data_IF_327855201083
#
_entry.id   IF_327855201083
#
_cell.length_a   1.000
_cell.length_b   1.000
_cell.length_c   1.000
_cell.angle_alpha   90.00
_cell.angle_beta   90.00
_cell.angle_gamma   90.00
#
_symmetry.space_group_name_H-M   'P 1'
#
loop_
_entity.id
_entity.type
_entity.pdbx_description
1 polymer ?
#
# COMPACT_ATOMS: atom_id res chain seq x y z
N UNK A 1 -9.17 -34.98 -57.22
CA UNK A 1 -10.58 -36.10 -57.68
C UNK A 1 -11.42 -35.46 -56.48
N UNK A 2 -12.10 -34.08 -56.39
CA UNK A 2 -12.92 -33.31 -55.17
C UNK A 2 -13.95 -35.05 -55.30
N UNK A 3 -15.15 -33.97 -54.21
CA UNK A 3 -16.36 -33.61 -54.88
C UNK A 3 -16.81 -32.30 -53.60
N UNK A 4 -17.43 -31.02 -54.97
CA UNK A 4 -18.42 -30.06 -54.84
C UNK A 4 -19.16 -30.42 -53.82
N UNK A 5 -20.00 -29.78 -52.55
CA UNK A 5 -20.76 -29.60 -52.01
C UNK A 5 -21.77 -28.25 -51.83
N UNK A 6 -22.66 -27.87 -52.53
CA UNK A 6 -23.92 -27.24 -53.09
C UNK A 6 -23.97 -26.59 -51.84
N UNK A 7 -24.08 -25.41 -51.87
CA UNK A 7 -24.63 -23.79 -51.11
C UNK A 7 -26.23 -23.91 -51.00
N UNK A 8 -26.62 -24.08 -49.82
CA UNK A 8 -28.51 -24.42 -49.94
C UNK A 8 -28.52 -22.71 -49.04
N UNK A 9 -29.42 -21.75 -50.08
CA UNK A 9 -30.01 -20.74 -49.36
C UNK A 9 -31.34 -20.86 -48.83
N UNK A 10 -31.38 -20.12 -47.23
CA UNK A 10 -32.28 -19.98 -46.62
C UNK A 10 -32.54 -18.40 -46.46
N UNK A 11 -33.51 -18.05 -46.92
CA UNK A 11 -33.99 -16.96 -46.99
C UNK A 11 -34.96 -16.31 -45.85
N UNK A 12 -34.60 -15.72 -44.73
CA UNK A 12 -35.21 -15.38 -43.37
C UNK A 12 -36.08 -14.23 -43.77
N UNK A 13 -37.03 -13.89 -43.56
CA UNK A 13 -38.03 -12.85 -43.99
C UNK A 13 -38.10 -11.85 -42.98
N UNK A 14 -37.58 -10.60 -42.93
CA UNK A 14 -37.50 -9.35 -41.68
C UNK A 14 -38.82 -9.24 -41.37
N UNK A 15 -39.86 -9.48 -40.24
CA UNK A 15 -40.64 -8.41 -39.58
C UNK A 15 -40.26 -7.06 -38.63
N UNK A 16 -40.42 -6.04 -39.86
CA UNK A 16 -40.30 -5.07 -39.41
C UNK A 16 -41.59 -4.86 -38.11
N UNK A 17 -41.18 -4.88 -37.08
CA UNK A 17 -41.60 -4.13 -35.64
C UNK A 17 -41.39 -2.81 -35.23
N UNK A 18 -42.32 -1.83 -35.83
CA UNK A 18 -41.83 -0.78 -35.43
C UNK A 18 -42.73 -0.26 -34.09
N UNK A 19 -41.24 -0.21 -33.15
CA UNK A 19 -41.35 -0.04 -31.68
C UNK A 19 -40.98 1.38 -31.39
N UNK A 20 -42.25 1.71 -30.81
CA UNK A 20 -42.20 3.40 -30.60
C UNK A 20 -41.63 3.73 -29.35
N UNK A 21 -40.56 4.64 -29.35
CA UNK A 21 -39.72 4.67 -28.41
C UNK A 21 -40.24 5.55 -27.78
N UNK A 22 -41.21 5.68 -26.80
CA UNK A 22 -41.43 6.82 -25.39
C UNK A 22 -39.64 7.06 -24.91
N UNK A 23 -39.66 8.22 -25.03
CA UNK A 23 -38.61 8.76 -23.96
C UNK A 23 -38.87 9.03 -22.91
N UNK A 24 -38.09 7.95 -22.08
CA UNK A 24 -37.52 7.50 -20.53
C UNK A 24 -37.09 8.75 -20.55
N UNK A 25 -37.47 9.87 -19.42
CA UNK A 25 -36.55 10.93 -18.90
C UNK A 25 -35.61 10.00 -18.28
N UNK A 26 -34.46 10.54 -18.05
CA UNK A 26 -32.76 10.09 -17.42
C UNK A 26 -32.72 10.75 -16.25
N UNK A 27 -33.33 10.35 -15.26
CA UNK A 27 -32.92 10.73 -13.63
C UNK A 27 -31.61 11.91 -13.77
N UNK A 28 -31.90 13.37 -13.52
CA UNK A 28 -30.76 14.42 -13.64
C UNK A 28 -29.68 13.77 -12.34
N UNK A 29 -28.53 14.45 -12.22
CA UNK A 29 -27.66 14.24 -11.36
C UNK A 29 -28.10 14.38 -9.74
N UNK A 30 -28.26 13.54 -9.53
CA UNK A 30 -28.82 13.62 -7.70
C UNK A 30 -27.88 14.73 -7.44
N UNK A 31 -28.99 15.66 -6.41
CA UNK A 31 -28.06 16.48 -5.63
C UNK A 31 -27.48 15.93 -4.78
N UNK A 32 -26.03 16.31 -3.92
CA UNK A 32 -25.37 15.75 -3.04
C UNK A 32 -26.42 15.75 -2.05
N UNK A 33 -26.83 15.28 -1.01
CA UNK A 33 -27.57 15.21 0.22
C UNK A 33 -26.58 16.35 1.56
N UNK A 34 -27.13 17.11 1.99
CA UNK A 34 -26.31 18.79 2.86
C UNK A 34 -26.51 17.38 3.88
N UNK A 35 -27.15 16.42 4.35
CA UNK A 35 -27.15 16.15 6.00
C UNK A 35 -26.60 14.58 5.67
N UNK A 36 -25.66 14.18 4.41
CA UNK A 36 -24.77 13.26 4.93
C UNK A 36 -23.68 13.74 6.43
N UNK A 37 -23.53 12.94 7.20
CA UNK A 37 -22.82 13.61 7.79
C UNK A 37 -21.38 13.56 7.35
N UNK A 38 -21.11 14.70 8.08
CA UNK A 38 -19.23 15.27 7.49
C UNK A 38 -18.39 14.63 7.68
N UNK A 39 -17.83 13.73 7.03
CA UNK A 39 -16.52 12.52 7.33
C UNK A 39 -15.98 12.90 8.54
N UNK A 40 -16.05 12.67 9.60
CA UNK A 40 -15.45 13.55 10.97
C UNK A 40 -14.29 13.24 10.26
N UNK A 41 -13.16 14.74 10.40
CA UNK A 41 -11.72 14.01 10.23
C UNK A 41 -11.40 13.56 11.99
N UNK A 42 -11.08 12.57 11.81
CA UNK A 42 -10.70 11.74 12.81
C UNK A 42 -9.70 12.65 14.10
N UNK A 43 -9.59 13.46 14.85
CA UNK A 43 -8.53 14.02 15.33
C UNK A 43 -7.41 13.12 15.88
N UNK A 44 -6.53 13.23 15.77
CA UNK A 44 -5.67 12.39 16.21
C UNK A 44 -4.60 11.67 15.36
N UNK A 45 -4.64 11.42 14.03
CA UNK A 45 -4.02 10.60 12.77
C UNK A 45 -2.79 11.39 12.43
N UNK A 46 -1.14 11.35 13.38
CA UNK A 46 0.15 11.93 13.14
C UNK A 46 -0.02 11.50 11.78
N UNK A 47 0.92 12.14 11.25
CA UNK A 47 2.01 11.66 9.98
C UNK A 47 2.53 10.43 10.55
N UNK A 48 3.03 9.34 9.54
CA UNK A 48 3.46 8.00 9.87
C UNK A 48 4.56 8.47 9.15
N UNK A 49 5.77 8.90 9.74
CA UNK A 49 7.13 9.08 9.40
C UNK A 49 7.85 7.61 9.68
N UNK A 50 8.51 6.97 9.18
CA UNK A 50 9.06 6.22 9.66
C UNK A 50 10.11 4.92 8.66
N UNK A 51 10.53 3.51 8.82
CA UNK A 51 11.08 2.55 8.21
C UNK A 51 10.79 1.46 8.23
N UNK A 52 10.85 0.68 7.30
CA UNK A 52 10.87 -0.70 7.53
C UNK A 52 12.07 -1.34 8.32
N UNK A 53 11.60 -2.76 8.58
CA UNK A 53 12.50 -3.00 9.93
C UNK A 53 12.51 -4.72 9.00
N UNK A 54 13.45 -4.68 8.11
CA UNK A 54 13.61 -6.04 7.13
C UNK A 54 14.03 -7.28 7.95
N UNK A 55 14.75 -7.33 9.00
CA UNK A 55 15.64 -7.91 9.87
C UNK A 55 15.66 -7.69 11.46
N UNK A 56 15.26 -8.61 12.45
CA UNK A 56 15.20 -8.50 13.62
C UNK A 56 16.26 -8.95 14.04
N UNK A 57 17.60 -9.46 13.40
CA UNK A 57 18.43 -10.49 14.08
C UNK A 57 19.59 -8.86 14.98
N UNK A 58 19.49 -7.98 14.80
CA UNK A 58 20.10 -6.99 16.14
C UNK A 58 19.29 -6.05 16.59
N UNK A 59 18.14 -6.90 17.03
CA UNK A 59 16.95 -5.72 17.91
C UNK A 59 17.46 -4.70 18.84
N UNK A 60 18.35 -5.20 19.87
CA UNK A 60 19.05 -3.99 20.13
C UNK A 60 19.13 -2.60 19.99
N UNK A 61 20.25 -2.87 18.64
CA UNK A 61 21.00 -1.80 18.18
C UNK A 61 19.71 -1.06 17.28
N UNK A 62 18.89 -1.77 16.77
CA UNK A 62 17.43 -1.45 16.06
C UNK A 62 16.53 -0.54 16.59
N UNK A 63 16.53 -1.37 18.04
CA UNK A 63 15.78 -0.16 19.05
C UNK A 63 16.05 0.86 19.64
N UNK A 64 17.76 0.86 19.51
CA UNK A 64 17.72 2.03 19.95
C UNK A 64 18.52 3.09 19.11
N UNK A 65 18.35 2.65 17.59
CA UNK A 65 18.47 3.87 16.37
C UNK A 65 17.33 4.41 16.13
N UNK A 66 16.00 3.87 16.52
CA UNK A 66 14.64 4.18 16.01
C UNK A 66 14.42 5.21 17.60
N UNK A 67 14.89 4.71 18.65
CA UNK A 67 14.39 5.95 20.02
C UNK A 67 15.92 7.09 19.91
N UNK A 68 16.70 7.14 19.07
CA UNK A 68 17.49 8.61 18.41
C UNK A 68 16.85 9.07 17.64
N UNK A 69 16.40 8.64 16.59
CA UNK A 69 15.20 9.26 16.09
C UNK A 69 14.71 10.62 16.38
N UNK A 70 14.82 12.15 15.97
CA UNK A 70 14.02 13.12 16.36
C UNK A 70 12.61 12.99 17.27
N UNK A 71 11.86 12.42 16.14
CA UNK A 71 10.41 12.15 16.24
C UNK A 71 10.21 10.84 16.55
N UNK A 72 9.42 10.13 16.94
CA UNK A 72 8.57 9.25 17.35
C UNK A 72 8.14 8.04 16.30
N UNK A 73 9.01 7.05 15.37
CA UNK A 73 9.03 6.64 14.53
C UNK A 73 7.58 6.30 13.55
N UNK A 74 6.76 5.54 12.84
CA UNK A 74 5.94 4.37 12.66
C UNK A 74 6.94 3.39 12.11
N UNK A 75 7.51 2.10 12.86
CA UNK A 75 8.04 0.90 11.92
C UNK A 75 7.34 -0.08 11.47
N UNK A 76 7.52 0.04 9.79
CA UNK A 76 6.94 -1.92 9.67
C UNK A 76 7.88 -2.40 9.99
N UNK A 77 7.79 -3.54 10.10
CA UNK A 77 8.29 -4.48 10.84
C UNK A 77 7.73 -5.80 9.66
N UNK A 78 8.53 -6.46 8.83
CA UNK A 78 8.17 -7.30 7.80
C UNK A 78 8.37 -8.79 8.69
N UNK A 79 7.26 -8.88 8.39
CA UNK A 79 7.11 -10.74 8.90
C UNK A 79 7.19 -11.94 8.14
N UNK A 80 8.63 -12.23 7.78
CA UNK A 80 8.79 -13.57 6.87
C UNK A 80 7.98 -14.72 6.72
N UNK A 81 7.13 -15.19 5.85
CA UNK A 81 5.96 -15.60 5.79
C UNK A 81 6.97 -17.03 6.31
N UNK A 82 7.81 -17.72 6.60
CA UNK A 82 8.72 -18.87 7.18
C UNK A 82 8.58 -18.98 8.86
N UNK A 83 8.20 -18.12 8.94
CA UNK A 83 8.65 -17.75 10.69
C UNK A 83 7.07 -17.41 11.13
N UNK A 84 6.90 -18.07 12.73
CA UNK A 84 5.74 -18.12 13.08
C UNK A 84 5.59 -16.79 14.14
N UNK A 85 4.56 -16.17 14.17
CA UNK A 85 4.22 -15.15 15.03
C UNK A 85 5.17 -14.95 16.62
N UNK A 86 5.40 -15.80 17.41
CA UNK A 86 6.00 -15.59 18.36
C UNK A 86 7.07 -15.18 17.90
N UNK A 87 8.33 -15.11 17.03
CA UNK A 87 9.49 -15.37 16.73
C UNK A 87 9.27 -13.20 17.15
N UNK A 88 8.44 -12.65 16.32
CA UNK A 88 8.35 -11.42 16.24
C UNK A 88 8.20 -10.38 17.71
N UNK A 89 7.21 -11.44 18.72
CA UNK A 89 6.69 -10.80 19.87
C UNK A 89 7.83 -10.02 20.65
N UNK A 90 9.00 -10.41 20.93
CA UNK A 90 9.81 -9.68 21.37
C UNK A 90 10.24 -8.20 20.81
N UNK A 91 10.19 -8.06 19.32
CA UNK A 91 10.70 -7.17 18.33
C UNK A 91 9.36 -6.47 18.49
N UNK A 92 8.05 -6.49 18.04
CA UNK A 92 7.08 -5.79 18.90
C UNK A 92 6.87 -4.99 19.55
N UNK A 93 6.97 -6.00 21.16
CA UNK A 93 7.14 -5.40 22.12
C UNK A 93 8.23 -4.43 22.59
N UNK A 94 9.41 -4.26 21.76
CA UNK A 94 10.10 -3.54 22.02
C UNK A 94 10.49 -2.08 21.46
N UNK A 95 10.19 -2.63 19.90
CA UNK A 95 9.66 -1.39 19.13
C UNK A 95 8.29 -0.65 19.52
N UNK A 96 7.38 -0.99 19.93
CA UNK A 96 6.14 -0.31 20.32
C UNK A 96 6.40 0.52 21.50
N UNK A 97 7.49 0.29 22.04
CA UNK A 97 7.84 1.33 23.55
C UNK A 97 8.58 2.69 22.61
N UNK A 98 9.29 2.47 21.76
CA UNK A 98 9.78 3.59 21.06
C UNK A 98 9.36 4.63 19.28
N UNK A 99 8.12 3.71 19.31
CA UNK A 99 7.37 4.35 18.38
C UNK A 99 5.98 3.16 17.99
N UNK A 100 5.59 3.63 17.10
CA UNK A 100 4.06 3.01 16.10
C UNK A 100 4.43 2.04 15.35
N UNK A 101 3.40 0.72 15.98
CA UNK A 101 4.35 -0.54 15.05
C UNK A 101 3.37 -0.81 13.89
N UNK A 102 3.63 -0.62 12.62
CA UNK A 102 2.61 -1.71 11.71
C UNK A 102 3.39 -2.94 11.25
N UNK A 103 2.56 -3.69 11.34
CA UNK A 103 2.88 -5.04 11.14
C UNK A 103 2.26 -5.63 9.45
N UNK A 104 3.70 -5.84 8.80
CA UNK A 104 3.29 -6.39 7.57
C UNK A 104 2.60 -7.86 7.64
N UNK A 105 1.78 -8.41 6.93
CA UNK A 105 1.07 -9.92 7.43
C UNK A 105 1.63 -10.59 5.99
N UNK A 106 1.93 -10.00 5.20
CA UNK A 106 2.44 -10.96 3.99
C UNK A 106 3.18 -10.35 2.60
N UNK A 107 4.28 -10.35 2.62
CA UNK A 107 4.97 -9.58 1.27
C UNK A 107 4.78 -10.25 -0.04
N UNK A 108 4.31 -8.83 -0.88
CA UNK A 108 4.18 -9.26 -1.94
C UNK A 108 4.95 -10.62 -2.85
N UNK A 109 6.15 -10.65 -2.48
CA UNK A 109 6.90 -11.65 -3.07
C UNK A 109 6.31 -12.90 -3.05
N UNK A 110 5.78 -13.08 -1.49
CA UNK A 110 5.13 -14.63 -0.71
C UNK A 110 3.38 -14.63 -1.29
N UNK A 111 2.73 -13.84 -1.71
CA UNK A 111 1.51 -13.86 -1.97
C UNK A 111 0.91 -14.95 -3.11
N UNK A 112 1.86 -15.50 -4.23
CA UNK A 112 1.38 -16.47 -4.74
C UNK A 112 1.66 -17.94 -4.13
N UNK A 113 2.38 -18.09 -2.90
CA UNK A 113 2.85 -19.15 -2.24
C UNK A 113 1.64 -19.65 -1.29
N UNK A 114 1.38 -18.58 -0.60
CA UNK A 114 0.33 -19.04 0.89
C UNK A 114 -1.17 -18.67 -0.26
N UNK A 115 -2.53 -19.83 0.37
CA UNK A 115 -3.33 -19.46 0.07
C UNK A 115 -4.01 -19.22 0.47
N UNK A 116 -5.60 -18.76 0.47
CA UNK A 116 -6.25 -17.92 0.83
C UNK A 116 -6.58 -18.33 2.49
N UNK A 117 -6.78 -19.76 2.91
CA UNK A 117 -6.71 -19.71 4.17
C UNK A 117 -5.40 -20.29 4.73
N UNK A 118 -4.32 -20.73 4.30
CA UNK A 118 -2.95 -20.11 4.90
C UNK A 118 -3.28 -18.91 4.80
N UNK A 119 -3.26 -17.42 4.33
CA UNK A 119 -3.14 -16.43 4.69
C UNK A 119 -4.00 -16.11 5.99
N UNK A 120 -5.27 -16.42 5.77
CA UNK A 120 -6.40 -16.80 6.97
C UNK A 120 -5.68 -17.51 8.54
N UNK A 121 -5.23 -18.38 8.08
CA UNK A 121 -5.05 -19.06 9.40
C UNK A 121 -3.61 -18.15 9.86
N UNK A 122 -2.57 -17.44 9.15
CA UNK A 122 -1.59 -16.66 9.35
C UNK A 122 -2.05 -15.25 10.24
N UNK A 123 -3.09 -14.57 9.54
CA UNK A 123 -3.28 -13.71 10.04
C UNK A 123 -4.42 -13.62 11.42
N UNK A 124 -4.86 -14.54 11.69
CA UNK A 124 -5.41 -14.68 13.36
C UNK A 124 -4.37 -15.36 14.16
N UNK A 125 -3.43 -15.66 13.78
CA UNK A 125 -1.82 -16.32 14.66
C UNK A 125 -1.18 -15.26 14.85
N UNK A 126 -1.41 -14.18 13.98
CA UNK A 126 -0.25 -12.84 14.23
C UNK A 126 -1.19 -12.33 14.91
N UNK A 127 -2.51 -11.32 14.84
CA UNK A 127 -3.23 -11.08 15.65
C UNK A 127 -3.30 -11.65 17.07
N UNK A 128 -3.81 -12.47 17.45
CA UNK A 128 -3.73 -13.60 18.63
C UNK A 128 -2.06 -12.86 19.21
N UNK A 129 -0.89 -13.22 18.83
CA UNK A 129 0.11 -13.04 19.71
C UNK A 129 0.79 -11.87 19.41
N UNK A 130 0.70 -11.15 18.75
CA UNK A 130 1.09 -9.59 18.74
C UNK A 130 0.47 -8.62 18.78
N UNK A 131 -1.20 -8.63 18.73
CA UNK A 131 -2.14 -7.73 18.89
C UNK A 131 -2.15 -6.44 19.57
N UNK A 132 -1.73 -6.60 21.07
CA UNK A 132 -1.46 -6.00 21.77
C UNK A 132 -0.07 -4.34 21.35
N UNK A 133 0.81 -5.11 20.34
CA UNK A 133 1.92 -4.14 20.44
C UNK A 133 1.97 -3.57 19.01
N UNK A 134 0.99 -3.96 17.99
CA UNK A 134 1.12 -3.95 16.57
C UNK A 134 -0.53 -2.19 16.68
N UNK A 135 0.05 -1.85 16.17
CA UNK A 135 -0.54 -0.22 15.71
C UNK A 135 -1.38 -0.52 14.91
N UNK A 136 -1.16 -1.03 13.46
CA UNK A 136 -1.92 -0.42 12.50
C UNK A 136 -1.49 -2.00 11.84
N UNK A 137 -2.21 -2.96 11.17
CA UNK A 137 -1.86 -4.29 9.94
C UNK A 137 -2.06 -3.85 8.79
N UNK A 138 -0.70 -4.17 8.18
CA UNK A 138 -0.90 -3.91 6.74
C UNK A 138 -1.01 -5.74 6.19
N UNK A 139 -2.86 -4.97 5.91
CA UNK A 139 -3.52 -6.25 5.40
C UNK A 139 -2.89 -7.12 4.32
N UNK A 140 -1.99 -6.55 3.20
CA UNK A 140 -1.41 -6.89 2.21
C UNK A 140 -0.79 -6.16 1.57
N UNK A 141 0.52 -6.28 0.47
CA UNK A 141 1.23 -5.22 0.43
C UNK A 141 1.24 -5.53 -1.29
N UNK A 142 1.90 -4.48 -2.16
CA UNK A 142 1.69 -4.41 -3.79
C UNK A 142 0.60 -5.49 -4.27
N UNK A 143 -0.50 -5.55 -3.92
CA UNK A 143 -1.49 -6.43 -4.35
C UNK A 143 -2.15 -6.64 -5.64
N UNK A 144 -1.86 -4.97 -6.44
CA UNK A 144 -1.88 -5.14 -8.54
C UNK A 144 -0.55 -5.28 -8.76
N UNK A 145 0.29 -6.07 -8.61
CA UNK A 145 1.49 -6.35 -8.78
C UNK A 145 1.52 -7.90 -9.97
N UNK A 146 1.30 -8.02 -11.26
CA UNK A 146 1.35 -9.31 -11.25
C UNK A 146 2.38 -10.63 -11.07
N UNK A 147 3.20 -10.41 -10.33
CA UNK A 147 3.80 -11.63 -9.42
C UNK A 147 3.26 -11.90 -8.41
N UNK A 148 1.93 -11.43 -7.68
CA UNK A 148 1.53 -11.60 -6.41
C UNK A 148 0.38 -12.71 -6.85
N UNK A 149 0.26 -12.84 -8.10
CA UNK A 149 -0.53 -13.99 -8.62
C UNK A 149 -2.34 -13.98 -9.13
N UNK A 150 -3.43 -14.42 -9.17
CA UNK A 150 -4.28 -14.28 -9.69
C UNK A 150 -5.18 -13.17 -8.92
N UNK A 151 -5.58 -12.16 -9.74
CA UNK A 151 -5.79 -11.22 -8.75
C UNK A 151 -7.15 -11.48 -7.71
N UNK A 152 -7.65 -12.31 -7.89
CA UNK A 152 -9.48 -12.90 -7.43
C UNK A 152 -8.83 -13.28 -6.09
N UNK A 153 -8.01 -14.01 -6.34
CA UNK A 153 -7.03 -14.86 -5.27
C UNK A 153 -6.51 -13.97 -4.07
N UNK A 154 -6.09 -13.04 -4.59
CA UNK A 154 -5.48 -11.47 -3.86
C UNK A 154 -6.34 -11.34 -3.29
N UNK A 155 -7.63 -10.93 -3.61
CA UNK A 155 -8.57 -9.62 -3.49
C UNK A 155 -9.57 -10.64 -2.31
N UNK A 156 -9.61 -12.14 -2.80
CA UNK A 156 -10.17 -12.89 -1.53
C UNK A 156 -9.55 -12.80 -0.11
N UNK A 157 -7.87 -12.93 -0.28
CA UNK A 157 -6.98 -13.22 0.84
C UNK A 157 -6.84 -11.49 1.76
N UNK A 158 -6.64 -10.26 0.49
CA UNK A 158 -6.68 -8.94 1.47
C UNK A 158 -8.40 -8.77 2.29
N UNK A 159 -9.71 -9.54 1.83
CA UNK A 159 -10.62 -9.34 2.11
C UNK A 159 -10.83 -9.60 3.97
N UNK A 160 -10.39 -11.25 3.84
CA UNK A 160 -10.19 -12.45 5.20
C UNK A 160 -9.27 -11.14 5.80
N UNK A 161 -8.28 -11.05 5.69
CA UNK A 161 -6.99 -10.29 6.53
C UNK A 161 -7.72 -8.69 7.28
N UNK A 162 -8.95 -8.33 6.13
CA UNK A 162 -9.51 -6.74 6.75
C UNK A 162 -10.78 -7.23 7.52
N UNK A 163 -11.18 -8.18 7.50
CA UNK A 163 -12.12 -9.18 8.37
C UNK A 163 -12.22 -9.45 9.50
N UNK A 164 -11.13 -10.07 9.81
CA UNK A 164 -10.23 -10.37 11.26
C UNK A 164 -9.99 -9.35 11.64
N UNK A 165 -8.77 -8.29 11.09
CA UNK A 165 -8.19 -7.27 11.60
C UNK A 165 -9.11 -6.13 12.19
N UNK A 166 -10.34 -5.79 11.01
CA UNK A 166 -11.48 -5.36 11.95
C UNK A 166 -12.01 -5.74 13.22
N UNK A 167 -12.55 -7.01 12.87
CA UNK A 167 -12.82 -7.54 14.17
C UNK A 167 -12.62 -7.62 15.32
N UNK A 168 -10.74 -7.74 15.50
CA UNK A 168 -10.42 -7.26 16.21
C UNK A 168 -10.29 -6.01 16.99
N UNK A 169 -11.09 -4.93 16.61
CA UNK A 169 -11.07 -3.52 16.49
C UNK A 169 -9.59 -3.02 15.64
N UNK A 170 -8.53 -3.76 15.26
CA UNK A 170 -7.48 -2.77 14.40
C UNK A 170 -7.41 -2.15 13.37
N UNK A 171 -6.30 -1.78 13.51
CA UNK A 171 -6.39 -0.52 12.32
C UNK A 171 -5.80 -0.77 10.76
N UNK A 172 -6.16 -0.90 9.90
CA UNK A 172 -5.67 -1.49 8.38
C UNK A 172 -5.07 -0.80 7.49
N UNK A 173 -4.04 -1.20 7.38
CA UNK A 173 -3.38 -0.57 5.66
C UNK A 173 -3.45 -1.58 4.65
N UNK A 174 -4.00 -0.86 3.48
CA UNK A 174 -3.47 -2.00 2.06
C UNK A 174 -2.04 -1.06 0.99
N UNK A 175 -1.44 -1.80 0.95
CA UNK A 175 -0.30 -0.79 0.23
C UNK A 175 -0.18 -1.46 -1.26
N UNK A 176 -0.57 -0.27 -2.64
CA UNK A 176 -0.45 -0.23 -3.92
C UNK A 176 0.46 -0.80 -4.28
N UNK A 177 0.97 -0.93 -5.66
CA UNK A 177 2.12 -1.02 -6.11
C UNK A 177 1.81 0.37 -7.22
N UNK A 178 2.78 1.83 -7.02
CA UNK A 178 2.54 3.01 -8.02
C UNK A 178 3.38 2.76 -9.00
N UNK A 179 2.13 2.05 -10.37
CA UNK A 179 3.20 1.99 -11.53
C UNK A 179 2.87 3.59 -12.32
N UNK A 180 2.25 4.29 -12.20
CA UNK A 180 1.32 5.15 -12.45
C UNK A 180 1.42 6.68 -12.60
N UNK A 181 2.59 6.86 -12.15
CA UNK A 181 3.28 8.60 -11.56
C UNK A 181 3.57 9.07 -13.27
N UNK A 182 2.63 9.82 -14.30
CA UNK A 182 2.89 10.34 -15.39
C UNK A 182 2.31 9.34 -16.50
N UNK A 183 2.97 9.84 -17.77
CA UNK A 183 2.40 9.54 -19.38
C UNK A 183 2.99 7.85 -19.24
N UNK A 184 3.75 7.01 -18.70
CA UNK A 184 4.12 5.85 -19.14
C UNK A 184 4.08 5.41 -17.47
N UNK A 185 3.85 3.87 -17.92
CA UNK A 185 3.58 3.00 -17.02
C UNK A 185 5.22 2.73 -16.05
N UNK A 186 5.58 3.07 -15.29
CA UNK A 186 6.76 2.07 -14.62
C UNK A 186 6.37 0.80 -13.84
N UNK A 187 7.57 -0.06 -14.24
CA UNK A 187 7.51 -1.16 -14.02
C UNK A 187 8.39 -1.84 -15.17
N UNK A 188 8.31 -3.47 -15.35
CA UNK A 188 9.09 -4.08 -15.79
C UNK A 188 8.94 -4.32 -16.95
N UNK A 189 7.18 -3.75 -17.54
CA UNK A 189 6.84 -3.93 -18.67
C UNK A 189 5.77 -5.09 -19.02
N UNK A 190 5.49 -5.98 -18.06
CA UNK A 190 4.07 -6.54 -17.42
C UNK A 190 3.16 -6.24 -17.40
N UNK A 191 2.01 -6.70 -17.69
CA UNK A 191 0.55 -5.85 -17.50
C UNK A 191 0.13 -6.32 -15.79
N UNK A 192 0.32 -4.70 -15.58
CA UNK A 192 0.15 -4.62 -14.02
C UNK A 192 -0.96 -3.67 -13.96
N UNK A 193 -1.96 -3.66 -13.14
CA UNK A 193 -2.85 -3.24 -12.86
C UNK A 193 -2.56 -1.71 -12.01
N UNK A 194 -3.09 -0.69 -12.93
CA UNK A 194 -2.60 1.01 -11.70
C UNK A 194 -3.34 0.69 -10.32
N UNK A 195 -3.28 0.95 -9.23
CA UNK A 195 -3.88 1.11 -8.09
C UNK A 195 -5.43 1.23 -7.85
N UNK A 196 -5.58 2.20 -9.03
CA UNK A 196 -7.19 2.74 -9.17
C UNK A 196 -7.73 1.49 -10.01
N UNK A 197 -7.15 0.77 -11.01
CA UNK A 197 -8.04 -0.32 -11.61
C UNK A 197 -7.74 -1.71 -10.89
N UNK A 198 -7.00 -2.01 -10.15
CA UNK A 198 -7.55 -2.79 -8.77
C UNK A 198 -8.05 -2.53 -8.30
N UNK A 199 -7.68 -1.36 -7.23
CA UNK A 199 -9.07 -0.86 -6.36
C UNK A 199 -10.66 -1.10 -6.90
N UNK A 200 -10.97 -0.52 -7.99
CA UNK A 200 -12.19 -0.78 -8.97
C UNK A 200 -12.84 -1.94 -8.78
N UNK A 201 -12.01 -3.13 -9.39
CA UNK A 201 -11.96 -4.15 -9.77
C UNK A 201 -12.24 -5.26 -8.97
N UNK A 202 -11.42 -5.64 -7.75
CA UNK A 202 -11.42 -6.34 -6.71
C UNK A 202 -11.24 -6.19 -5.49
N UNK A 203 -11.14 -4.60 -5.20
CA UNK A 203 -10.97 -4.56 -3.59
C UNK A 203 -12.59 -4.24 -3.39
N UNK A 204 -12.99 -4.89 -2.56
CA UNK A 204 -14.48 -4.75 -1.84
C UNK A 204 -15.10 -3.17 -1.50
N UNK A 205 -16.52 -3.35 -2.23
CA UNK A 205 -17.08 -1.43 -1.18
C UNK A 205 -16.79 -1.29 0.13
N UNK A 206 -16.44 -2.61 1.22
CA UNK A 206 -16.91 -2.35 2.42
C UNK A 206 -15.29 -1.85 3.11
N UNK A 207 -14.31 -2.83 2.25
CA UNK A 207 -13.25 -2.87 2.54
C UNK A 207 -12.62 -1.11 2.04
N UNK A 208 -13.03 -0.60 1.05
CA UNK A 208 -12.49 0.81 0.66
C UNK A 208 -13.13 1.87 1.12
N UNK A 209 -14.40 1.08 2.01
CA UNK A 209 -14.73 2.35 2.86
C UNK A 209 -14.27 2.22 4.40
N UNK A 210 -13.98 1.17 4.76
CA UNK A 210 -13.46 0.60 6.26
C UNK A 210 -11.75 0.61 6.55
N UNK A 211 -10.82 0.75 5.20
CA UNK A 211 -9.68 0.41 5.56
C UNK A 211 -8.94 1.80 6.22
N UNK A 212 -8.19 1.96 7.10
CA UNK A 212 -7.41 3.06 7.74
C UNK A 212 -6.68 3.40 7.12
N UNK A 213 -5.77 2.98 6.34
CA UNK A 213 -4.65 3.50 5.32
C UNK A 213 -4.89 2.79 4.03
N UNK A 214 -4.15 3.57 2.74
CA UNK A 214 -3.95 3.24 1.58
C UNK A 214 -2.87 3.98 1.17
N UNK A 215 -1.66 2.69 0.88
CA UNK A 215 -0.35 3.58 0.97
C UNK A 215 0.47 2.91 -0.25
N UNK A 216 1.34 3.81 -0.87
CA UNK A 216 1.45 3.80 -2.23
C UNK A 216 3.39 3.01 -2.22
N UNK A 217 3.26 1.69 -2.63
CA UNK A 217 4.78 1.62 -2.72
C UNK A 217 5.40 2.03 -4.00
N UNK A 218 6.45 2.29 -4.01
CA UNK A 218 7.18 3.11 -4.89
C UNK A 218 8.84 3.28 -5.46
N UNK A 219 9.47 3.00 -6.34
CA UNK A 219 10.70 2.74 -6.20
C UNK A 219 11.37 3.44 -7.65
N UNK A 220 11.28 4.48 -7.39
CA UNK A 220 12.10 5.49 -8.75
C UNK A 220 13.03 4.69 -9.25
N UNK A 221 14.40 3.79 -8.96
CA UNK A 221 14.67 3.60 -10.20
C UNK A 221 14.57 2.10 -10.67
N UNK A 222 13.14 1.47 -10.51
CA UNK A 222 12.13 0.69 -11.32
C UNK A 222 11.37 1.26 -12.30
N UNK A 223 11.68 2.97 -11.93
CA UNK A 223 10.54 4.23 -12.86
C UNK A 223 11.60 5.06 -13.91
N UNK A 224 12.54 4.82 -14.16
CA UNK A 224 13.72 5.50 -14.91
C UNK A 224 13.93 6.48 -14.19
N UNK A 225 14.35 6.25 -12.73
CA UNK A 225 15.09 7.26 -11.85
C UNK A 225 13.68 8.36 -12.07
N UNK A 226 13.13 8.72 -12.28
CA UNK A 226 11.54 8.93 -11.97
C UNK A 226 11.16 9.33 -10.50
N UNK A 227 11.55 10.78 -10.24
CA UNK A 227 10.57 10.68 -8.23
C UNK A 227 9.41 12.10 -9.10
N UNK A 228 8.13 11.77 -8.72
CA UNK A 228 6.97 12.34 -9.09
C UNK A 228 6.91 13.88 -8.27
N UNK A 229 6.24 14.83 -8.65
CA UNK A 229 6.47 15.99 -8.52
C UNK A 229 5.07 15.60 -7.05
N UNK A 230 5.22 16.72 -6.61
CA UNK A 230 3.83 16.60 -5.41
C UNK A 230 2.75 17.25 -5.90
N UNK A 231 2.88 17.57 -7.29
CA UNK A 231 1.55 17.87 -8.20
C UNK A 231 1.22 16.34 -8.79
N UNK A 232 2.12 15.94 -9.63
CA UNK A 232 1.60 14.80 -9.62
C UNK A 232 0.92 13.06 -8.34
N UNK A 233 1.71 13.68 -7.46
CA UNK A 233 1.33 12.77 -6.26
C UNK A 233 0.03 13.34 -5.85
N UNK A 234 -0.18 14.55 -5.81
CA UNK A 234 -1.65 15.04 -5.30
C UNK A 234 -2.77 14.53 -6.36
N UNK A 235 -2.39 14.44 -7.11
CA UNK A 235 -3.41 14.16 -8.31
C UNK A 235 -3.74 12.49 -8.37
N UNK A 236 -2.53 11.66 -7.96
CA UNK A 236 -2.80 10.27 -7.62
C UNK A 236 -3.69 9.82 -6.31
N UNK A 237 -2.63 10.75 -5.37
CA UNK A 237 -3.37 10.27 -3.68
C UNK A 237 -5.27 11.09 -4.10
N UNK A 238 -5.45 12.01 -4.25
CA UNK A 238 -7.07 12.55 -5.29
C UNK A 238 -8.12 11.72 -5.53
N UNK A 239 -7.54 10.48 -6.64
CA UNK A 239 -8.16 9.49 -7.25
C UNK A 239 -8.22 8.72 -6.51
N UNK A 240 -7.35 8.16 -5.36
CA UNK A 240 -7.02 7.04 -4.20
C UNK A 240 -8.60 7.28 -3.08
N UNK A 241 -8.27 8.64 -3.17
CA UNK A 241 -9.12 8.85 -1.70
C UNK A 241 -10.59 9.07 -2.11
N UNK A 242 -10.90 9.42 -3.48
CA UNK A 242 -12.59 8.95 -4.15
C UNK A 242 -13.40 8.09 -3.87
N UNK A 243 -12.15 6.94 -3.65
CA UNK A 243 -12.30 5.56 -3.96
C UNK A 243 -11.94 5.22 -2.26
N UNK A 244 -11.48 5.44 -1.37
CA UNK A 244 -11.09 5.30 -0.13
C UNK A 244 -11.78 6.29 0.89
N UNK A 245 -12.30 7.10 1.12
CA UNK A 245 -13.12 8.13 1.51
C UNK A 245 -12.51 8.00 3.09
N UNK A 246 -12.46 7.44 3.90
CA UNK A 246 -12.05 7.11 5.11
C UNK A 246 -10.73 7.13 5.46
N UNK A 247 -9.84 6.81 4.73
CA UNK A 247 -8.20 5.74 4.69
C UNK A 247 -7.38 7.45 4.93
N UNK A 248 -6.59 7.65 5.40
CA UNK A 248 -5.19 7.91 5.35
C UNK A 248 -4.24 7.64 4.36
N UNK A 249 -4.15 8.25 3.54
CA UNK A 249 -3.45 7.75 2.42
C UNK A 249 -1.94 8.70 2.03
N UNK A 250 -0.60 7.85 1.86
CA UNK A 250 0.60 7.87 1.86
C UNK A 250 1.78 7.00 0.91
N UNK A 251 2.65 7.33 1.71
CA UNK A 251 3.73 5.56 0.99
C UNK A 251 4.04 4.56 2.64
N UNK A 252 4.28 3.45 1.80
CA UNK A 252 4.05 2.12 2.44
C UNK A 252 5.27 1.86 2.02
N UNK A 253 6.16 1.69 1.11
CA UNK A 253 7.42 1.35 0.94
C UNK A 253 8.03 2.52 0.00
N UNK A 254 9.46 2.40 -0.25
CA UNK A 254 10.19 3.56 -0.85
C UNK A 254 11.87 3.00 -0.75
N UNK A 255 12.51 3.02 -1.91
CA UNK A 255 13.83 2.37 -1.65
C UNK A 255 14.71 2.13 -2.94
N UNK A 256 15.26 1.09 -2.92
CA UNK A 256 16.23 0.63 -3.97
C UNK A 256 15.63 -0.78 -4.11
N UNK A 257 15.86 -1.68 -4.86
CA UNK A 257 15.34 -3.10 -5.00
C UNK A 257 16.48 -4.32 -4.43
N UNK A 258 17.72 -3.63 -3.91
CA UNK A 258 19.11 -4.41 -3.04
C UNK A 258 19.31 -3.19 -1.89
N UNK A 259 19.86 -3.93 -0.94
CA UNK A 259 20.47 -2.91 -0.17
C UNK A 259 21.64 -2.51 -0.75
N UNK A 260 21.73 -0.97 0.13
CA UNK A 260 22.50 -0.15 -0.36
C UNK A 260 24.35 -0.27 -0.14
N UNK A 261 24.84 -0.36 -1.75
CA UNK A 261 26.20 -0.36 -1.88
C UNK A 261 26.77 0.75 -2.13
N UNK A 262 28.16 1.13 -2.16
CA UNK A 262 28.64 2.37 -2.62
C UNK A 262 28.82 2.66 -3.50
N UNK A 263 28.24 2.07 -4.98
CA UNK A 263 27.68 2.45 -5.99
C UNK A 263 26.69 3.09 -5.97
N UNK A 264 25.17 2.21 -4.83
CA UNK A 264 24.11 2.80 -5.25
C UNK A 264 23.89 3.77 -4.55
N UNK A 265 24.96 4.70 -3.12
CA UNK A 265 24.49 5.43 -2.08
C UNK A 265 24.03 6.58 -1.98
N UNK A 266 24.79 7.15 -3.45
CA UNK A 266 23.75 8.34 -3.86
C UNK A 266 23.26 8.63 -4.58
N UNK A 267 22.59 7.73 -5.42
CA UNK A 267 21.05 7.26 -5.64
C UNK A 267 20.06 6.92 -4.23
N UNK A 268 20.53 6.55 -3.23
CA UNK A 268 19.70 6.39 -2.30
C UNK A 268 19.38 7.57 -1.13
N UNK A 269 20.79 8.25 -1.37
CA UNK A 269 20.16 9.23 -0.27
C UNK A 269 19.49 10.41 -1.17
N UNK A 270 19.65 10.39 -2.52
CA UNK A 270 18.90 11.65 -3.42
C UNK A 270 17.26 11.00 -3.28
N UNK A 271 16.91 9.86 -3.35
CA UNK A 271 15.59 8.86 -2.98
C UNK A 271 15.06 9.41 -1.63
N UNK A 272 16.07 8.59 -0.77
CA UNK A 272 15.50 9.26 0.77
C UNK A 272 14.93 10.67 1.00
N UNK A 273 16.14 11.60 0.86
CA UNK A 273 15.50 13.18 0.56
C UNK A 273 14.21 13.86 0.24
N UNK A 274 13.97 13.01 -0.94
CA UNK A 274 12.86 13.39 -2.30
C UNK A 274 11.75 12.99 -1.13
N UNK A 275 11.43 11.44 -1.04
CA UNK A 275 10.48 10.63 -0.15
C UNK A 275 10.10 11.67 0.96
N UNK A 276 10.97 11.73 1.86
CA UNK A 276 10.74 11.99 3.32
C UNK A 276 10.18 13.94 3.47
N UNK A 277 10.99 13.95 1.95
CA UNK A 277 10.32 15.84 1.83
C UNK A 277 8.60 15.98 1.04
N UNK A 278 8.56 15.11 0.77
CA UNK A 278 7.23 15.29 -0.51
C UNK A 278 5.84 14.76 0.09
N UNK A 279 5.32 16.75 0.42
CA UNK A 279 4.13 16.97 1.18
C UNK A 279 3.28 17.48 -0.24
N UNK A 280 2.10 16.17 -0.32
CA UNK A 280 1.59 16.70 -1.36
C UNK A 280 0.05 17.92 -0.83
N UNK A 281 0.65 18.12 0.33
CA UNK A 281 -0.66 19.77 0.77
C UNK A 281 -2.30 18.99 0.79
N UNK A 282 -2.50 17.83 1.20
CA UNK A 282 -3.63 17.44 1.09
C UNK A 282 -3.97 17.26 2.90
N UNK A 283 -5.33 17.52 3.15
CA UNK A 283 -5.59 16.75 4.81
C UNK A 283 -5.75 15.35 5.04
N UNK A 284 -6.06 14.74 4.31
CA UNK A 284 -5.77 13.26 4.56
C UNK A 284 -4.31 12.25 3.78
N UNK A 285 -3.45 13.24 3.85
CA UNK A 285 -2.28 12.86 3.64
C UNK A 285 -1.28 12.34 4.88
N UNK A 286 -1.08 11.07 4.93
CA UNK A 286 -0.62 10.22 6.18
C UNK A 286 1.30 10.19 6.58
N UNK A 287 2.12 11.08 5.07
CA UNK A 287 3.01 10.52 5.31
C UNK A 287 3.55 8.95 4.82
N UNK A 288 4.08 8.26 5.62
CA UNK A 288 4.45 6.96 5.22
C UNK A 288 5.52 6.76 4.47
N UNK A 289 6.46 7.04 4.44
CA UNK A 289 7.37 6.96 4.25
C UNK A 289 8.65 5.60 5.15
N UNK A 290 8.64 4.22 4.23
CA UNK A 290 9.30 3.32 5.04
C UNK A 290 10.17 2.37 3.88
N UNK A 291 11.41 3.28 4.65
CA UNK A 291 12.49 2.88 3.39
C UNK A 291 12.46 1.05 3.90
N UNK A 292 12.56 0.57 2.57
CA UNK A 292 12.72 -1.31 2.48
C UNK A 292 13.77 -1.67 3.42
N UNK A 293 15.33 -1.52 3.12
CA UNK A 293 15.96 -2.02 3.70
C UNK A 293 16.87 -1.33 4.96
N UNK A 294 15.59 -1.00 5.91
CA UNK A 294 16.03 -0.17 7.17
C UNK A 294 16.96 -0.44 7.81
N UNK A 295 16.67 -1.67 8.25
CA UNK A 295 17.66 -2.13 9.24
C UNK A 295 18.97 -2.20 8.82
N UNK A 296 19.09 -2.42 7.66
CA UNK A 296 20.50 -2.78 7.35
C UNK A 296 21.20 -1.46 6.93
N UNK A 297 20.61 -0.78 6.10
CA UNK A 297 20.61 0.98 5.28
C UNK A 297 20.84 1.82 6.27
N UNK A 298 20.08 1.80 7.07
CA UNK A 298 19.53 3.00 7.63
C UNK A 298 19.83 3.19 9.85
N UNK A 299 19.21 1.86 10.44
CA UNK A 299 19.45 1.73 11.62
C UNK A 299 20.76 1.13 12.40
N UNK A 300 21.52 0.33 12.00
CA UNK A 300 22.50 -0.27 12.32
C UNK A 300 23.38 0.56 12.28
N UNK A 301 24.74 0.40 13.25
CA UNK A 301 25.75 1.45 13.02
C UNK A 301 26.63 1.41 11.94
N UNK A 302 27.01 2.37 11.76
CA UNK A 302 28.00 2.50 10.46
C UNK A 302 26.76 2.22 9.20
N UNK A 303 25.92 2.24 9.45
CA UNK A 303 24.71 2.35 8.20
C UNK A 303 24.89 3.27 7.37
N UNK A 304 24.62 2.81 5.87
CA UNK A 304 25.03 4.19 5.04
C UNK A 304 24.22 5.36 4.64
N UNK A 305 22.46 4.95 4.98
CA UNK A 305 21.59 6.28 4.96
C UNK A 305 21.50 6.78 6.69
N UNK A 306 21.93 6.51 7.58
CA UNK A 306 21.68 6.84 8.80
C UNK A 306 21.19 7.65 8.85
N UNK A 307 22.41 8.60 8.53
CA UNK A 307 22.61 10.64 8.91
C UNK A 307 21.84 10.79 7.77
N UNK A 308 21.44 10.76 6.44
CA UNK A 308 20.07 11.01 5.78
C UNK A 308 19.00 10.67 6.40
N UNK A 309 18.62 9.35 7.09
CA UNK A 309 17.06 9.38 7.91
C UNK A 309 17.22 10.43 9.10
N UNK A 310 17.80 10.17 9.56
CA UNK A 310 17.98 11.34 10.82
C UNK A 310 17.64 12.98 10.64
N UNK A 311 17.98 13.36 9.61
CA UNK A 311 18.22 14.75 8.57
C UNK A 311 16.67 14.75 8.13
N UNK A 312 15.93 13.48 7.69
CA UNK A 312 14.77 13.79 7.03
C UNK A 312 13.85 13.71 7.91
N UNK A 313 13.88 12.95 9.35
CA UNK A 313 13.10 13.49 10.09
C UNK A 313 13.37 14.72 11.11
N UNK A 314 14.26 15.31 11.06
CA UNK A 314 14.43 16.40 11.66
C UNK A 314 13.77 17.87 10.88
N UNK A 315 13.68 17.20 9.67
CA UNK A 315 13.08 18.35 8.41
C UNK A 315 11.68 17.98 8.50
N UNK A 316 11.01 16.84 8.30
CA UNK A 316 9.65 16.79 8.76
C UNK A 316 9.16 17.82 10.60
N UNK A 317 9.51 17.26 11.56
CA UNK A 317 9.58 18.34 12.81
C UNK A 317 9.20 19.25 12.58
N UNK A 318 9.97 20.21 11.89
CA UNK A 318 9.92 21.68 11.19
C UNK A 318 8.48 22.20 10.69
N UNK A 319 8.13 21.16 9.61
CA UNK A 319 7.47 21.65 8.26
C UNK A 319 5.91 21.33 9.08
N UNK A 320 6.07 20.57 10.42
CA UNK A 320 4.20 20.08 11.08
C UNK A 320 4.31 21.30 12.51
N UNK A 321 4.85 22.03 12.95
CA UNK A 321 5.28 22.95 13.67
C UNK A 321 4.80 24.14 13.42
#
# INVERSE_FOLDING_TARGET
MGPVCRRGAVAVATALVLAMAGAADLPGPAAADPSAPAVAVMPGRAPLFGVTVDDIGHLGRTVSALAALPDRPATRIYFDVRQPARYYATAVRRISRVGAVMGELLDSSDEKTVSVAGFQARAESYLHALGAGVSIWEISNEVNGNWTGPYPTVAAKLTEAYDDVAAAGGRTALTLYANNFGPDHCGDGRAELTPAQFSNRYVPARVRRGVSYVLLSYYPTQCRGREPSAGQLRQALRQLHGMYPGAALGFGEVGLPNPVTGASLRTARQIMRWAYALNPGLPYYAGGYFWWYGAEDALRPGAPLRTALQTAFRSEAGALG
#
